data_IF_649504006441
#
_entry.id   IF_649504006441
#
_cell.length_a   1.000
_cell.length_b   1.000
_cell.length_c   1.000
_cell.angle_alpha   90.00
_cell.angle_beta   90.00
_cell.angle_gamma   90.00
#
_symmetry.space_group_name_H-M   'P 1'
#
loop_
_entity.id
_entity.type
_entity.pdbx_description
1 polymer ?
#
# COMPACT_ATOMS: atom_id res chain seq x y z
N UNK A 1 31.35 -5.00 -5.97
CA UNK A 1 30.04 -4.58 -5.36
C UNK A 1 30.02 -4.82 -3.73
N UNK A 2 30.51 -4.07 -3.24
CA UNK A 2 30.83 -3.84 -1.65
C UNK A 2 29.23 -4.26 -1.12
N UNK A 3 29.06 -5.31 -0.04
CA UNK A 3 27.68 -5.91 0.52
C UNK A 3 27.65 -4.55 1.70
N UNK A 4 26.35 -4.15 1.07
CA UNK A 4 25.87 -3.06 2.10
C UNK A 4 25.80 -3.74 3.76
N UNK A 5 26.31 -3.29 4.61
CA UNK A 5 26.40 -3.89 5.81
C UNK A 5 25.35 -3.35 6.91
N UNK A 6 24.05 -2.44 6.36
CA UNK A 6 23.52 -1.58 6.61
C UNK A 6 21.87 -3.16 7.03
N UNK A 7 20.99 -2.24 7.95
CA UNK A 7 19.54 -3.86 8.24
C UNK A 7 19.03 -3.85 7.00
N UNK A 8 18.73 -4.80 6.68
CA UNK A 8 17.90 -5.21 5.49
C UNK A 8 16.26 -5.09 6.04
N UNK A 9 15.72 -4.30 4.87
CA UNK A 9 14.44 -3.77 5.06
C UNK A 9 13.69 -5.04 4.05
N UNK A 10 12.68 -5.39 4.18
CA UNK A 10 11.93 -6.52 2.68
C UNK A 10 10.53 -6.24 3.10
N UNK A 11 9.36 -6.22 2.55
CA UNK A 11 8.14 -6.23 2.37
C UNK A 11 7.40 -7.08 2.11
N UNK A 12 5.92 -7.93 2.28
CA UNK A 12 5.59 -9.26 1.94
C UNK A 12 4.18 -8.63 2.25
N UNK A 13 3.05 -9.80 1.66
CA UNK A 13 2.14 -10.04 2.02
C UNK A 13 1.71 -11.38 1.78
N UNK A 14 0.51 -11.08 3.22
CA UNK A 14 -0.35 -12.72 3.12
C UNK A 14 -1.41 -12.44 1.92
N UNK A 15 -1.80 -12.93 0.56
CA UNK A 15 -1.69 -13.05 -0.21
C UNK A 15 -3.16 -13.80 -0.15
N UNK A 16 -4.17 -13.76 -0.07
CA UNK A 16 -5.47 -14.11 -0.58
C UNK A 16 -6.45 -14.21 -1.59
N UNK A 17 -7.26 -14.96 -1.88
CA UNK A 17 -8.06 -15.22 -2.39
C UNK A 17 -9.43 -15.92 -1.59
N UNK A 18 -10.48 -15.52 -2.58
CA UNK A 18 -11.69 -16.68 -1.87
C UNK A 18 -11.52 -17.47 -3.22
N UNK A 19 -12.31 -18.81 -2.86
CA UNK A 19 -12.75 -19.93 -3.83
C UNK A 19 -13.89 -20.59 -3.28
N UNK A 20 -15.04 -20.60 -3.78
CA UNK A 20 -16.67 -21.15 -2.82
C UNK A 20 -16.83 -21.19 -1.65
N UNK A 21 -16.44 -19.27 -1.56
CA UNK A 21 -16.71 -18.81 -0.14
C UNK A 21 -15.76 -19.45 1.13
N UNK A 22 -14.79 -19.70 0.78
CA UNK A 22 -13.57 -20.33 1.81
C UNK A 22 -12.30 -19.18 0.99
N UNK A 23 -11.87 -18.73 2.28
CA UNK A 23 -10.11 -18.17 2.00
C UNK A 23 -9.10 -19.09 1.70
N UNK A 24 -8.51 -18.77 0.78
CA UNK A 24 -7.53 -19.33 0.51
C UNK A 24 -5.93 -18.86 0.29
N UNK A 25 -4.77 -19.28 1.12
CA UNK A 25 -3.72 -18.23 1.05
C UNK A 25 -2.55 -18.86 0.04
N UNK A 26 -1.92 -18.14 -0.88
CA UNK A 26 -0.88 -18.62 -1.67
C UNK A 26 0.14 -18.72 -0.69
N UNK A 27 1.12 -19.77 -1.25
CA UNK A 27 2.06 -19.82 -0.10
C UNK A 27 3.24 -20.22 -1.20
N UNK A 28 4.35 -20.35 -1.21
CA UNK A 28 5.36 -20.32 -2.13
C UNK A 28 6.88 -21.39 -1.97
N UNK A 29 7.00 -21.90 -2.51
CA UNK A 29 8.53 -22.99 -2.42
C UNK A 29 9.50 -22.28 -2.63
N UNK A 30 10.56 -22.27 -2.17
CA UNK A 30 11.70 -21.43 -2.42
C UNK A 30 12.76 -22.76 -2.16
N UNK A 31 13.46 -23.05 -3.59
CA UNK A 31 14.50 -24.12 -4.12
C UNK A 31 15.42 -23.86 -3.40
N UNK A 32 16.46 -22.61 -3.52
CA UNK A 32 17.32 -22.99 -2.96
C UNK A 32 17.18 -22.96 -1.42
N UNK A 33 16.62 -22.33 -0.96
CA UNK A 33 16.26 -22.71 0.91
C UNK A 33 16.02 -24.08 1.02
N UNK A 34 14.92 -24.65 0.31
CA UNK A 34 14.42 -25.79 0.54
C UNK A 34 13.18 -25.15 1.50
N UNK A 35 12.55 -24.50 1.40
CA UNK A 35 11.24 -23.35 2.30
C UNK A 35 10.24 -23.42 1.65
N UNK A 36 8.74 -23.34 2.60
CA UNK A 36 7.80 -22.94 2.31
C UNK A 36 8.08 -21.59 3.13
N UNK A 37 7.67 -20.12 1.91
CA UNK A 37 7.20 -19.11 2.96
C UNK A 37 6.02 -18.39 2.15
N UNK A 38 5.75 -17.05 2.77
CA UNK A 38 4.84 -16.09 1.71
C UNK A 38 5.77 -15.50 1.44
N UNK A 39 4.83 -14.75 -0.13
CA UNK A 39 5.21 -14.00 -1.03
C UNK A 39 5.56 -12.75 0.08
N UNK A 40 7.04 -12.05 -0.15
CA UNK A 40 8.20 -11.37 -0.11
C UNK A 40 9.25 -10.76 -0.23
N UNK A 41 10.20 -9.90 -0.92
CA UNK A 41 11.15 -9.62 -0.99
C UNK A 41 11.91 -8.23 -0.14
N UNK A 42 13.01 -7.73 -0.93
CA UNK A 42 14.02 -6.65 0.01
C UNK A 42 13.19 -5.13 -0.91
N UNK A 43 13.35 -4.31 -0.15
CA UNK A 43 13.04 -3.33 -0.89
C UNK A 43 14.15 -2.71 -1.97
N UNK A 44 14.07 -2.15 -3.07
CA UNK A 44 15.56 -1.72 -4.00
C UNK A 44 15.65 -0.20 -3.35
N UNK A 45 16.57 -0.17 -3.82
CA UNK A 45 16.77 1.75 -3.64
C UNK A 45 16.01 2.85 -4.18
N UNK A 46 15.60 3.37 -3.06
CA UNK A 46 15.11 4.51 -2.79
C UNK A 46 13.10 3.67 -2.63
N UNK A 47 12.97 2.53 -2.48
CA UNK A 47 11.72 2.11 -2.98
C UNK A 47 10.97 2.40 -1.42
N UNK A 48 9.62 2.51 -1.07
CA UNK A 48 9.04 2.54 0.17
C UNK A 48 8.26 0.60 0.10
N UNK A 49 7.99 0.56 1.88
CA UNK A 49 7.45 -1.12 1.76
C UNK A 49 6.15 -1.47 0.95
N UNK A 50 5.18 -0.12 0.98
CA UNK A 50 4.19 -0.40 0.01
C UNK A 50 4.09 -0.79 -1.33
N UNK A 51 5.14 -0.19 -2.08
CA UNK A 51 5.57 -0.90 -3.33
C UNK A 51 6.48 -1.74 -3.98
N UNK A 52 7.24 -2.13 -2.52
CA UNK A 52 8.20 -3.16 -2.43
C UNK A 52 6.87 -4.03 -2.13
N UNK A 53 6.18 -4.61 -1.24
CA UNK A 53 5.18 -5.57 -1.33
C UNK A 53 4.42 -6.18 -2.72
N UNK A 54 4.24 -4.78 -3.39
CA UNK A 54 3.15 -5.20 -4.11
C UNK A 54 4.11 -5.55 -5.74
N UNK A 55 5.38 -5.08 -5.98
CA UNK A 55 6.21 -5.93 -6.97
C UNK A 55 6.54 -6.65 -6.63
N UNK A 56 7.26 -7.31 -5.55
CA UNK A 56 7.76 -8.64 -5.05
C UNK A 56 6.77 -9.22 -5.21
N UNK A 57 4.81 -9.42 -4.48
CA UNK A 57 4.17 -10.51 -5.02
C UNK A 57 3.94 -10.87 -6.22
N UNK A 58 3.70 -9.17 -7.24
CA UNK A 58 3.43 -10.21 -8.64
C UNK A 58 4.51 -10.50 -9.12
N UNK A 59 6.36 -10.70 -8.77
CA UNK A 59 7.22 -10.98 -9.05
C UNK A 59 7.41 -12.41 -8.89
N UNK A 60 6.63 -12.97 -7.42
CA UNK A 60 6.73 -14.14 -6.67
C UNK A 60 5.84 -14.66 -6.90
N UNK A 61 4.73 -14.11 -7.52
CA UNK A 61 3.29 -14.96 -7.62
C UNK A 61 2.66 -15.04 -8.84
N UNK A 62 2.97 -13.79 -9.95
CA UNK A 62 2.08 -13.63 -10.92
C UNK A 62 0.52 -12.88 -10.64
N UNK A 63 0.31 -12.72 -9.63
CA UNK A 63 -0.73 -11.68 -9.25
C UNK A 63 -0.36 -10.73 -8.75
N UNK A 64 -1.35 -9.76 -9.25
CA UNK A 64 -1.51 -8.12 -8.91
C UNK A 64 -2.20 -8.03 -7.44
N UNK A 65 -2.00 -7.40 -6.86
CA UNK A 65 -2.84 -7.44 -5.47
C UNK A 65 -3.09 -5.98 -5.23
N UNK A 66 -4.38 -6.08 -4.25
CA UNK A 66 -5.05 -4.58 -3.66
C UNK A 66 -4.36 -4.99 -1.85
N UNK A 67 -3.61 -4.06 -1.62
CA UNK A 67 -3.21 -4.29 -0.02
C UNK A 67 -4.12 -4.23 0.73
N UNK A 68 -4.14 -4.41 1.88
CA UNK A 68 -5.47 -4.14 3.08
C UNK A 68 -4.96 -3.78 4.24
N UNK A 69 -4.85 -3.93 5.59
CA UNK A 69 -4.83 -3.49 6.67
C UNK A 69 -3.32 -4.13 6.73
N UNK A 70 -2.13 -3.43 7.31
CA UNK A 70 -0.86 -3.72 7.71
C UNK A 70 -1.08 -4.76 8.87
N UNK A 71 -0.06 -6.15 8.64
CA UNK A 71 0.25 -6.91 9.95
C UNK A 71 1.38 -6.72 10.69
N UNK A 72 1.46 -7.60 11.57
CA UNK A 72 2.61 -7.40 12.63
C UNK A 72 4.13 -7.63 11.61
N UNK A 73 5.07 -6.45 11.85
CA UNK A 73 6.31 -6.33 11.41
C UNK A 73 7.37 -7.21 12.01
N UNK A 74 7.65 -8.20 11.15
CA UNK A 74 8.71 -9.49 11.48
C UNK A 74 10.09 -8.88 11.71
N UNK A 75 10.63 -9.28 12.82
CA UNK A 75 12.21 -8.66 12.83
C UNK A 75 12.70 -10.60 13.24
N UNK A 76 13.93 -10.40 12.54
CA UNK A 76 14.93 -11.28 12.98
C UNK A 76 16.11 -11.07 12.21
N UNK A 77 17.18 -12.08 12.80
CA UNK A 77 18.71 -12.08 12.06
C UNK A 77 19.29 -12.49 10.48
N UNK A 78 19.55 -12.18 9.40
CA UNK A 78 19.99 -13.02 8.61
C UNK A 78 21.54 -12.72 8.18
N UNK A 79 22.08 -13.97 8.19
CA UNK A 79 23.97 -13.64 8.25
C UNK A 79 24.41 -12.89 9.45
N UNK A 80 23.86 -12.63 10.71
CA UNK A 80 24.10 -11.57 11.62
C UNK A 80 23.79 -10.25 11.36
N UNK A 81 22.87 -9.92 9.69
CA UNK A 81 22.65 -8.23 9.43
C UNK A 81 20.95 -8.59 10.49
N UNK A 82 20.33 -7.51 10.72
CA UNK A 82 18.90 -6.66 11.16
C UNK A 82 18.52 -7.64 10.06
N UNK A 83 17.17 -7.77 9.89
CA UNK A 83 15.72 -8.04 8.90
C UNK A 83 15.04 -7.61 9.47
N UNK A 84 14.07 -6.33 8.61
CA UNK A 84 12.78 -6.40 9.19
C UNK A 84 11.84 -6.38 8.19
N UNK A 85 10.38 -7.05 8.17
CA UNK A 85 9.66 -7.59 6.96
C UNK A 85 8.44 -6.83 7.23
N UNK A 86 7.78 -5.62 6.71
CA UNK A 86 6.65 -5.52 6.73
C UNK A 86 5.72 -6.38 5.86
N UNK A 87 4.37 -6.38 6.86
CA UNK A 87 3.67 -7.45 5.78
C UNK A 87 2.34 -7.01 5.79
N UNK A 88 1.20 -6.75 4.85
CA UNK A 88 0.00 -6.55 4.32
C UNK A 88 -1.12 -7.87 4.67
N UNK A 89 -2.30 -7.92 4.86
CA UNK A 89 -3.47 -8.56 4.22
C UNK A 89 -3.34 -8.29 2.39
N UNK A 90 -3.36 -9.00 1.56
CA UNK A 90 -3.42 -8.87 0.26
C UNK A 90 -4.76 -9.71 -0.27
N UNK A 91 -5.08 -9.10 -1.13
CA UNK A 91 -6.16 -9.69 -1.90
C UNK A 91 -6.01 -9.80 -3.43
N UNK A 92 -6.17 -10.88 -4.13
CA UNK A 92 -5.61 -10.67 -5.31
C UNK A 92 -6.59 -9.95 -6.51
N UNK A 93 -5.87 -9.20 -7.14
CA UNK A 93 -6.91 -8.60 -8.42
C UNK A 93 -6.33 -9.52 -9.47
N UNK A 94 -8.00 -9.11 -10.17
CA UNK A 94 -7.77 -10.28 -11.83
C UNK A 94 -6.57 -9.28 -12.31
N UNK A 95 -6.32 -10.13 -13.59
CA UNK A 95 -5.24 -9.91 -14.70
C UNK A 95 -4.14 -9.79 -14.13
N UNK A 96 -3.36 -9.73 -13.34
CA UNK A 96 -1.73 -10.13 -13.18
C UNK A 96 -1.24 -11.14 -14.37
N UNK A 97 -0.04 -11.35 -14.29
CA UNK A 97 0.79 -11.68 -15.74
C UNK A 97 0.52 -13.35 -15.55
N UNK A 98 0.15 -13.83 -14.14
CA UNK A 98 0.03 -15.35 -14.03
C UNK A 98 1.77 -15.99 -13.47
N UNK A 99 1.48 -17.09 -12.85
CA UNK A 99 2.67 -17.75 -12.32
C UNK A 99 3.22 -18.37 -12.92
N UNK A 100 4.87 -18.03 -13.19
CA UNK A 100 5.67 -19.03 -13.84
C UNK A 100 7.21 -19.49 -13.01
N UNK A 101 7.29 -20.49 -12.94
CA UNK A 101 8.13 -21.05 -11.96
C UNK A 101 9.95 -20.43 -12.55
N UNK A 102 10.67 -20.84 -11.40
CA UNK A 102 11.85 -19.70 -11.70
C UNK A 102 12.99 -20.16 -10.67
N UNK A 103 14.03 -19.79 -10.94
CA UNK A 103 14.88 -20.06 -9.71
C UNK A 103 15.09 -19.39 -8.29
N UNK A 104 14.36 -18.51 -8.14
CA UNK A 104 13.66 -18.28 -6.42
C UNK A 104 12.53 -18.98 -6.32
N UNK A 105 11.68 -18.96 -7.44
CA UNK A 105 10.40 -19.68 -6.81
C UNK A 105 10.25 -20.50 -7.87
N UNK A 106 9.69 -21.73 -7.02
CA UNK A 106 9.80 -23.13 -8.52
C UNK A 106 8.37 -23.91 -8.22
N UNK A 107 7.26 -23.18 -7.24
CA UNK A 107 6.24 -24.12 -6.95
C UNK A 107 5.28 -22.86 -6.34
N UNK A 108 3.94 -23.02 -6.07
CA UNK A 108 2.85 -21.98 -5.71
C UNK A 108 1.89 -22.81 -5.80
N UNK A 109 1.60 -22.56 -4.36
CA UNK A 109 0.25 -23.34 -4.03
C UNK A 109 -0.78 -22.47 -3.06
N UNK A 110 -2.07 -22.95 -3.74
CA UNK A 110 -3.01 -22.16 -3.04
C UNK A 110 -3.79 -23.10 -2.19
N UNK A 111 -3.98 -23.10 -1.14
CA UNK A 111 -4.20 -23.79 0.41
C UNK A 111 -5.03 -23.14 1.16
N UNK A 112 -6.09 -23.80 1.28
CA UNK A 112 -7.38 -23.77 3.10
C UNK A 112 -6.14 -23.29 3.84
N UNK A 113 -6.45 -22.35 5.00
CA UNK A 113 -6.01 -21.58 5.73
C UNK A 113 -4.95 -22.44 6.82
N UNK A 114 -5.51 -23.98 7.29
CA UNK A 114 -4.85 -24.81 8.30
C UNK A 114 -3.74 -25.49 7.39
N UNK A 115 -3.91 -25.86 6.08
CA UNK A 115 -2.96 -26.64 5.20
C UNK A 115 -2.12 -25.71 5.07
N UNK A 116 -2.14 -24.11 4.65
CA UNK A 116 -1.03 -23.27 4.61
C UNK A 116 -0.34 -23.15 5.83
N UNK A 117 -0.88 -23.17 7.01
CA UNK A 117 0.26 -23.00 8.26
C UNK A 117 0.77 -24.33 8.42
N UNK A 118 0.10 -25.23 8.00
CA UNK A 118 0.83 -26.80 8.13
C UNK A 118 1.90 -26.93 7.56
N UNK A 119 2.07 -26.39 6.15
CA UNK A 119 3.16 -26.24 5.33
C UNK A 119 4.12 -25.41 5.46
N UNK A 120 3.92 -23.98 5.43
CA UNK A 120 5.12 -22.99 6.27
C UNK A 120 6.18 -23.50 7.20
N UNK A 121 6.78 -23.68 6.37
CA UNK A 121 8.41 -23.93 7.29
C UNK A 121 8.53 -23.09 8.28
N UNK A 122 8.22 -21.75 8.57
CA UNK A 122 8.35 -20.84 9.92
C UNK A 122 7.24 -20.33 10.92
N UNK A 123 6.91 -21.35 11.82
CA UNK A 123 5.98 -20.88 12.43
C UNK A 123 5.31 -19.41 12.85
N UNK A 124 6.25 -18.23 12.88
CA UNK A 124 6.26 -17.31 12.43
C UNK A 124 5.16 -16.17 11.87
N UNK A 125 5.29 -17.10 10.12
CA UNK A 125 4.38 -17.13 8.88
C UNK A 125 3.12 -17.45 8.93
N UNK A 126 3.33 -18.51 10.25
CA UNK A 126 1.49 -19.12 10.03
C UNK A 126 0.55 -17.80 11.46
N UNK A 127 1.61 -17.57 12.19
CA UNK A 127 1.08 -15.85 13.12
C UNK A 127 0.77 -14.80 12.30
N UNK A 128 0.97 -14.85 10.83
CA UNK A 128 0.76 -14.20 10.28
C UNK A 128 -0.22 -14.45 9.57
N UNK A 129 -0.47 -15.15 8.80
CA UNK A 129 -2.13 -15.72 8.46
C UNK A 129 -3.46 -15.87 9.55
N UNK A 130 -2.77 -16.32 10.83
CA UNK A 130 -4.22 -16.02 11.79
C UNK A 130 -4.28 -14.44 11.87
N UNK A 131 -3.16 -13.65 12.66
CA UNK A 131 -3.70 -12.70 12.32
C UNK A 131 -4.29 -11.81 10.76
N UNK A 132 -3.80 -12.51 9.66
CA UNK A 132 -4.57 -12.10 8.56
C UNK A 132 -6.20 -12.16 8.72
N UNK A 133 -6.27 -13.33 8.91
CA UNK A 133 -7.69 -14.16 8.62
C UNK A 133 -8.34 -13.49 9.62
N UNK A 134 -8.17 -13.21 10.58
CA UNK A 134 -9.06 -12.39 12.22
C UNK A 134 -9.31 -11.08 12.08
N UNK A 135 -8.48 -10.04 10.99
CA UNK A 135 -8.93 -8.79 10.84
C UNK A 135 -10.28 -9.24 9.87
N UNK A 136 -11.28 -8.01 10.21
CA UNK A 136 -12.38 -7.77 9.70
C UNK A 136 -11.97 -7.02 7.92
N UNK A 137 -13.14 -7.01 7.25
CA UNK A 137 -13.23 -6.64 5.77
C UNK A 137 -13.39 -4.93 6.62
N UNK A 138 -12.43 -4.42 5.57
CA UNK A 138 -12.28 -2.90 5.71
C UNK A 138 -11.97 -2.37 4.55
N UNK A 139 -12.49 -1.30 4.46
CA UNK A 139 -12.04 -0.06 3.17
C UNK A 139 -11.04 0.75 3.24
N UNK A 140 -9.95 0.78 2.71
CA UNK A 140 -9.19 1.84 3.15
C UNK A 140 -8.86 3.12 3.06
N UNK A 141 -9.11 4.14 4.01
CA UNK A 141 -9.25 5.20 4.10
C UNK A 141 -8.08 6.29 4.01
N UNK A 142 -7.67 6.63 3.52
CA UNK A 142 -5.89 7.43 3.33
C UNK A 142 -6.75 9.12 3.74
N UNK A 143 -6.18 9.47 4.27
CA UNK A 143 -5.87 11.06 4.70
C UNK A 143 -4.28 11.04 4.15
N UNK A 144 -4.61 12.35 3.31
CA UNK A 144 -3.17 12.87 2.18
C UNK A 144 -2.99 14.54 2.51
N UNK A 145 -1.96 14.59 3.37
CA UNK A 145 -1.43 15.95 3.01
C UNK A 145 -0.82 16.39 2.11
N UNK A 146 -0.87 18.04 1.28
CA UNK A 146 -0.20 17.87 0.13
C UNK A 146 1.17 17.40 0.39
N UNK A 147 1.83 17.10 -1.14
CA UNK A 147 3.29 17.31 -1.40
C UNK A 147 4.11 18.94 -0.74
N UNK A 148 5.27 18.88 -0.83
CA UNK A 148 5.98 20.01 -1.01
C UNK A 148 5.48 21.04 -1.99
N UNK A 149 4.86 22.51 -1.30
CA UNK A 149 4.62 23.21 -1.69
C UNK A 149 5.53 24.52 -1.83
N UNK A 150 5.50 25.38 -2.51
CA UNK A 150 5.74 26.50 -2.14
C UNK A 150 6.12 27.41 -1.25
N UNK A 151 6.60 27.80 -0.18
CA UNK A 151 6.66 28.40 0.82
C UNK A 151 5.72 29.61 1.11
N UNK A 152 4.76 30.57 1.84
CA UNK A 152 4.38 30.67 1.77
C UNK A 152 4.82 32.24 2.01
N UNK A 153 5.93 32.44 2.29
CA UNK A 153 7.04 33.99 2.67
C UNK A 153 7.55 33.87 1.05
N UNK A 154 7.54 33.10 0.25
CA UNK A 154 8.32 33.35 -1.28
C UNK A 154 6.73 33.54 -1.90
N UNK A 155 5.27 33.29 -1.29
CA UNK A 155 4.78 33.11 -2.69
C UNK A 155 4.01 34.70 -2.91
N UNK A 156 4.15 35.48 -4.07
CA UNK A 156 3.48 36.48 -4.07
C UNK A 156 2.35 37.14 -4.86
N UNK A 157 1.14 35.81 -4.80
CA UNK A 157 -0.33 35.53 -5.49
C UNK A 157 -0.88 36.11 -4.00
N UNK A 158 -2.23 36.47 -4.32
CA UNK A 158 -2.89 37.50 -3.98
C UNK A 158 -3.71 36.52 -2.44
N UNK A 159 -3.92 35.01 -3.32
CA UNK A 159 -4.87 34.47 -2.50
C UNK A 159 -3.99 33.00 -2.17
N UNK A 160 -3.63 32.38 -0.99
CA UNK A 160 -2.82 31.24 -0.52
C UNK A 160 -3.46 30.44 -1.17
N UNK A 161 -4.26 29.69 -1.38
CA UNK A 161 -5.17 29.21 -2.09
C UNK A 161 -4.69 28.47 -3.39
N UNK A 162 -3.67 29.83 -4.12
CA UNK A 162 -3.21 29.51 -5.65
C UNK A 162 -1.62 29.14 -5.58
N UNK A 163 -1.12 28.63 -4.00
CA UNK A 163 0.21 28.54 -3.93
C UNK A 163 0.38 27.03 -4.78
N UNK A 164 1.44 27.30 -5.61
CA UNK A 164 1.53 25.86 -6.43
C UNK A 164 2.52 24.88 -5.27
N UNK A 165 2.26 23.47 -6.24
CA UNK A 165 3.69 22.84 -5.40
C UNK A 165 4.83 23.20 -5.89
N UNK A 166 6.18 22.94 -5.29
CA UNK A 166 7.39 23.08 -5.85
C UNK A 166 7.61 21.88 -6.96
N UNK A 167 8.51 21.94 -7.63
CA UNK A 167 9.33 20.78 -8.59
C UNK A 167 9.22 19.46 -8.33
N UNK A 168 10.25 19.42 -6.53
CA UNK A 168 10.00 18.35 -5.94
C UNK A 168 8.78 17.74 -5.76
N UNK A 169 7.68 18.30 -5.55
CA UNK A 169 6.21 18.45 -4.71
C UNK A 169 5.67 17.92 -6.11
N UNK A 170 5.73 18.19 -6.81
CA UNK A 170 5.05 18.05 -8.46
C UNK A 170 5.60 16.22 -8.61
N UNK A 171 6.78 16.17 -8.57
CA UNK A 171 7.62 14.58 -8.39
C UNK A 171 6.95 13.75 -7.53
N UNK A 172 6.85 14.39 -6.36
CA UNK A 172 6.48 13.31 -5.26
C UNK A 172 4.69 13.42 -5.46
N UNK A 173 4.17 13.99 -6.28
CA UNK A 173 2.31 13.77 -6.57
C UNK A 173 2.52 12.54 -7.74
N UNK A 174 3.61 12.28 -8.20
CA UNK A 174 3.48 11.56 -9.43
C UNK A 174 3.89 10.13 -8.89
N UNK A 175 4.99 9.92 -7.92
CA UNK A 175 5.12 8.61 -7.11
C UNK A 175 4.19 7.93 -5.98
N UNK A 176 2.94 8.66 -5.82
CA UNK A 176 2.19 8.68 -5.03
C UNK A 176 0.92 8.09 -5.85
N UNK A 177 1.57 8.03 -7.01
CA UNK A 177 -0.05 7.17 -7.71
C UNK A 177 0.26 5.73 -7.29
N UNK A 178 1.59 5.10 -7.87
CA UNK A 178 1.86 3.85 -7.25
C UNK A 178 0.92 3.21 -5.80
N UNK A 179 1.44 4.03 -4.51
CA UNK A 179 1.11 3.90 -3.17
C UNK A 179 -0.20 3.85 -3.27
N UNK A 180 -1.22 4.43 -4.02
CA UNK A 180 -2.30 4.93 -4.13
C UNK A 180 -3.16 3.75 -4.53
N UNK A 181 -2.92 3.28 -5.87
CA UNK A 181 -3.55 2.39 -6.35
C UNK A 181 -2.73 0.76 -5.94
N UNK A 182 -2.43 0.68 -4.92
CA UNK A 182 -1.87 -0.73 -4.41
C UNK A 182 -2.43 -0.98 -3.51
N UNK A 183 -3.33 0.77 -2.56
CA UNK A 183 -5.03 0.22 -1.96
C UNK A 183 -6.51 0.46 -2.60
N UNK A 184 -6.24 -0.08 -3.82
CA UNK A 184 -7.16 0.40 -4.77
C UNK A 184 -8.60 1.36 -4.91
N UNK A 185 -8.01 2.97 -4.16
CA UNK A 185 -8.52 3.99 -3.67
C UNK A 185 -9.84 4.14 -5.31
N UNK A 186 -10.98 4.28 -4.67
CA UNK A 186 -11.36 5.07 -6.06
C UNK A 186 -12.47 6.22 -6.13
N UNK A 187 -12.56 6.64 -4.82
CA UNK A 187 -13.28 7.94 -4.66
C UNK A 187 -11.77 9.20 -3.79
N UNK A 188 -11.65 10.54 -4.69
CA UNK A 188 -10.71 11.25 -4.06
C UNK A 188 -11.50 12.59 -3.98
N UNK A 189 -11.20 13.05 -2.65
CA UNK A 189 -11.73 14.43 -1.78
C UNK A 189 -10.63 15.33 -2.27
N UNK A 190 -10.86 16.78 -2.48
CA UNK A 190 -9.45 17.12 -1.93
C UNK A 190 -10.33 18.66 -1.69
N UNK A 191 -9.39 19.36 -0.81
CA UNK A 191 -9.85 21.61 -0.59
C UNK A 191 -9.52 21.63 -2.32
N UNK A 192 -9.85 22.90 -2.21
CA UNK A 192 -9.63 23.74 -3.35
C UNK A 192 -8.79 24.51 -3.75
N UNK A 193 -7.50 24.40 -2.57
CA UNK A 193 -6.12 24.60 -2.83
C UNK A 193 -5.53 23.95 -3.91
N UNK A 194 -5.18 24.74 -4.55
CA UNK A 194 -4.23 24.55 -6.22
C UNK A 194 -2.86 23.14 -5.40
N UNK A 195 -2.08 23.37 -4.11
CA UNK A 195 -1.40 22.74 -3.91
C UNK A 195 -2.07 21.40 -3.51
N UNK A 196 -3.24 21.33 -3.25
CA UNK A 196 -4.01 20.04 -2.69
C UNK A 196 -4.34 19.22 -3.95
N UNK A 197 -4.87 19.95 -4.84
CA UNK A 197 -5.30 19.48 -6.07
C UNK A 197 -4.67 18.78 -6.81
N UNK A 198 -3.65 19.69 -7.16
CA UNK A 198 -2.09 19.05 -8.05
C UNK A 198 -1.56 17.61 -7.10
N UNK A 199 -1.63 17.63 -5.97
CA UNK A 199 -1.36 16.55 -5.57
C UNK A 199 -2.20 15.09 -6.02
N UNK A 200 -3.02 15.36 -5.95
CA UNK A 200 -3.85 13.72 -6.33
C UNK A 200 -4.03 14.44 -7.71
N UNK A 201 -4.12 14.83 -8.57
CA UNK A 201 -4.89 15.32 -9.77
C UNK A 201 -3.66 14.18 -10.66
N UNK A 202 -2.29 13.69 -10.44
CA UNK A 202 -1.32 12.66 -10.98
C UNK A 202 -2.66 11.23 -10.83
N UNK A 203 -2.78 10.73 -9.80
CA UNK A 203 -3.50 9.74 -9.36
C UNK A 203 -4.70 9.80 -9.96
N UNK A 204 -5.78 10.82 -9.75
CA UNK A 204 -7.11 10.71 -10.24
C UNK A 204 -7.08 10.80 -11.85
N UNK A 205 -5.94 11.12 -12.63
CA UNK A 205 -5.94 11.05 -13.79
C UNK A 205 -5.66 10.02 -13.90
N UNK A 206 -4.99 8.74 -13.63
CA UNK A 206 -4.47 7.35 -14.17
C UNK A 206 -5.68 6.37 -13.44
N UNK A 207 -6.37 6.64 -12.44
CA UNK A 207 -7.65 5.63 -12.03
C UNK A 207 -8.71 6.18 -12.74
N UNK A 208 -8.97 7.35 -13.01
CA UNK A 208 -9.98 7.87 -14.31
C UNK A 208 -10.79 8.43 -13.38
N UNK A 209 -10.63 8.74 -11.97
CA UNK A 209 -11.40 9.35 -10.49
C UNK A 209 -11.68 10.59 -10.84
N UNK A 210 -12.80 11.05 -10.42
CA UNK A 210 -13.69 12.33 -10.73
C UNK A 210 -12.79 12.67 -9.05
N UNK A 211 -12.42 14.16 -9.25
CA UNK A 211 -11.60 14.84 -7.73
C UNK A 211 -12.77 15.74 -7.29
N UNK A 212 -13.55 14.87 -6.17
CA UNK A 212 -14.63 16.40 -6.10
C UNK A 212 -13.83 17.02 -4.86
N UNK A 213 -14.51 18.53 -5.54
CA UNK A 213 -14.10 19.77 -4.10
C UNK A 213 -14.85 19.57 -3.12
N UNK A 214 -14.18 19.70 -1.77
CA UNK A 214 -14.08 19.89 -0.64
C UNK A 214 -14.09 21.37 -0.04
N UNK A 215 -14.24 22.28 -0.56
CA UNK A 215 -13.93 23.71 0.38
C UNK A 215 -13.83 23.87 1.60
N UNK A 216 -14.43 22.83 2.65
CA UNK A 216 -14.34 22.86 3.96
C UNK A 216 -13.13 21.88 4.34
N UNK A 217 -12.78 21.05 3.48
CA UNK A 217 -10.67 20.50 3.72
C UNK A 217 -10.13 21.34 3.81
N UNK A 218 -10.15 22.97 3.48
CA UNK A 218 -8.89 23.62 3.13
C UNK A 218 -8.68 24.49 4.74
N UNK A 219 -7.42 24.70 5.03
CA UNK A 219 -7.13 25.44 5.96
C UNK A 219 -7.69 26.84 6.41
N UNK A 220 -8.21 27.17 5.41
CA UNK A 220 -9.68 28.48 5.72
C UNK A 220 -10.76 27.89 6.14
N UNK A 221 -11.28 26.73 5.14
CA UNK A 221 -13.13 26.57 5.26
C UNK A 221 -12.62 26.08 6.52
N UNK A 222 -12.11 25.27 7.00
CA UNK A 222 -12.14 24.63 8.55
C UNK A 222 -12.11 25.79 9.62
N UNK A 223 -11.10 26.56 9.69
CA UNK A 223 -10.70 27.72 9.87
C UNK A 223 -12.48 28.63 10.35
N UNK A 224 -12.99 28.49 9.61
CA UNK A 224 -13.65 29.51 9.24
C UNK A 224 -15.66 28.51 9.96
N UNK A 225 -15.25 27.26 9.78
CA UNK A 225 -16.37 26.60 10.46
C UNK A 225 -15.61 25.30 10.66
N UNK A 226 -14.88 25.02 11.92
CA UNK A 226 -15.04 23.57 12.21
C UNK A 226 -15.61 22.57 12.13
N UNK A 227 -17.08 23.21 12.99
CA UNK A 227 -17.95 21.92 12.48
C UNK A 227 -18.40 21.35 12.11
N UNK A 228 -18.73 22.36 10.65
CA UNK A 228 -19.33 21.74 9.47
C UNK A 228 -18.19 20.97 8.85
N UNK A 229 -16.75 21.29 9.38
CA UNK A 229 -15.78 20.56 8.15
C UNK A 229 -15.51 19.11 8.79
N UNK A 230 -15.86 18.87 9.97
CA UNK A 230 -16.00 17.62 11.03
C UNK A 230 -17.13 16.91 10.64
N UNK A 231 -18.58 17.55 10.71
CA UNK A 231 -19.43 16.81 9.92
C UNK A 231 -19.46 16.18 8.62
N UNK A 232 -18.96 17.05 7.34
CA UNK A 232 -18.34 16.66 6.33
C UNK A 232 -17.39 15.19 6.20
N UNK A 233 -16.48 15.59 7.23
CA UNK A 233 -15.49 14.72 7.26
C UNK A 233 -16.41 12.98 7.42
N UNK A 234 -17.09 13.42 8.95
CA UNK A 234 -17.55 12.32 8.64
C UNK A 234 -18.64 11.58 7.65
N UNK A 235 -19.11 12.17 6.80
CA UNK A 235 -20.03 12.16 5.68
C UNK A 235 -19.05 11.15 4.88
N UNK A 236 -18.07 11.94 4.57
CA UNK A 236 -17.09 11.32 3.51
C UNK A 236 -16.74 10.04 3.88
N UNK A 237 -16.40 9.69 5.63
CA UNK A 237 -16.19 8.31 6.01
C UNK A 237 -17.64 7.33 5.67
N UNK A 238 -18.29 7.61 5.87
CA UNK A 238 -20.22 7.18 5.82
C UNK A 238 -19.67 6.46 4.16
N UNK A 239 -19.42 8.20 3.41
CA UNK A 239 -20.21 7.25 2.17
C UNK A 239 -18.87 6.56 1.36
N UNK A 240 -17.92 5.77 2.04
CA UNK A 240 -17.07 4.92 2.01
C UNK A 240 -17.09 3.65 2.23
N UNK A 241 -18.31 3.62 3.39
CA UNK A 241 -18.71 2.57 3.89
C UNK A 241 -19.37 1.61 2.81
N UNK A 242 -18.82 -0.24 2.81
CA UNK A 242 -19.31 -1.09 1.80
C UNK A 242 -21.32 -1.30 2.21
#
# INVERSE_FOLDING_TARGET
MAKSTGPIRAAGVVLLREDSGQPLVCVLHRPRQNDWSLPKGKLDPGENEIIAARRETIEETGSDVVLGVPLATQRYKVENRPKSVHYWVGTERPGGPGFTPNKEIDELRWLPVAAAIDMLSYPRDGDLIREAIGQPTTTPFIILRHTEAMRRADFRGPVDAERPLTADGAQHAVRLVDVLDAFDIRKVYSSDSLRCLDTVRPFAHQAHATVAHEPLLSEEGFASSPTAALKRLDQILGDGAP
#
